data_IF_659835564495
#
_entry.id   IF_659835564495
#
_cell.length_a   1.000
_cell.length_b   1.000
_cell.length_c   1.000
_cell.angle_alpha   90.00
_cell.angle_beta   90.00
_cell.angle_gamma   90.00
#
_symmetry.space_group_name_H-M   'P 1'
#
loop_
_entity.id
_entity.type
_entity.pdbx_description
1 polymer ?
#
# COMPACT_ATOMS: atom_id res chain seq x y z
N UNK A 1 -10.65 -0.21 38.75
CA UNK A 1 -11.81 1.04 38.54
C UNK A 1 -10.91 1.78 38.16
N UNK A 2 -10.42 1.51 36.22
CA UNK A 2 -9.94 2.88 35.33
C UNK A 2 -10.84 3.63 35.44
N UNK A 3 -10.46 5.28 35.86
CA UNK A 3 -11.20 6.21 35.93
C UNK A 3 -10.73 6.75 34.73
N UNK A 4 -11.02 6.64 33.54
CA UNK A 4 -10.96 7.91 32.24
C UNK A 4 -12.58 8.45 32.47
N UNK A 5 -12.13 10.20 32.94
CA UNK A 5 -12.96 10.72 32.96
C UNK A 5 -13.69 11.20 31.55
N UNK A 6 -14.99 10.37 31.25
CA UNK A 6 -15.97 10.86 30.64
C UNK A 6 -16.00 12.70 30.40
N UNK A 7 -15.98 13.19 28.86
CA UNK A 7 -16.30 14.54 29.22
C UNK A 7 -15.14 15.20 28.46
N UNK A 8 -14.33 15.43 27.53
CA UNK A 8 -13.37 16.35 26.73
C UNK A 8 -14.17 16.84 25.96
N UNK A 9 -14.08 18.51 26.19
CA UNK A 9 -14.40 19.00 25.00
C UNK A 9 -14.11 19.08 23.45
N UNK A 10 -14.45 19.77 22.61
CA UNK A 10 -13.98 19.37 21.24
C UNK A 10 -13.08 19.98 21.13
N UNK A 11 -12.96 21.37 21.71
CA UNK A 11 -11.91 22.05 21.46
C UNK A 11 -10.20 21.70 22.30
N UNK A 12 -10.87 20.60 23.75
CA UNK A 12 -9.33 20.40 24.56
C UNK A 12 -8.97 19.09 23.81
N UNK A 13 -9.75 17.93 22.63
CA UNK A 13 -9.13 17.21 22.05
C UNK A 13 -8.34 17.56 21.01
N UNK A 14 -8.81 18.50 20.33
CA UNK A 14 -7.73 19.05 19.28
C UNK A 14 -6.52 19.56 19.48
N UNK A 15 -6.74 20.14 20.40
CA UNK A 15 -5.58 20.80 21.56
C UNK A 15 -4.40 19.74 21.88
N UNK A 16 -5.27 18.55 22.17
CA UNK A 16 -4.72 17.20 23.13
C UNK A 16 -3.72 16.50 21.80
N UNK A 17 -4.12 16.81 20.13
CA UNK A 17 -3.24 16.07 19.49
C UNK A 17 -2.21 16.61 18.68
N UNK A 18 -2.70 18.55 18.32
CA UNK A 18 -2.31 19.28 18.07
C UNK A 18 -0.08 18.81 17.67
N UNK A 19 0.21 18.49 19.08
CA UNK A 19 1.86 18.05 18.94
C UNK A 19 1.57 16.63 19.20
N UNK A 20 0.95 15.85 19.09
CA UNK A 20 1.07 14.33 19.12
C UNK A 20 1.77 13.79 17.75
N UNK A 21 2.12 12.62 17.83
CA UNK A 21 2.29 11.46 16.63
C UNK A 21 2.67 10.30 16.72
N UNK A 22 2.36 9.63 15.98
CA UNK A 22 2.03 8.13 16.49
C UNK A 22 3.31 7.49 15.82
N UNK A 23 4.07 7.19 16.48
CA UNK A 23 5.43 6.49 15.69
C UNK A 23 5.43 4.98 15.81
N UNK A 24 6.20 3.81 14.99
CA UNK A 24 5.89 2.44 14.71
C UNK A 24 7.52 2.74 15.67
N UNK A 25 7.67 1.73 16.63
CA UNK A 25 8.85 1.04 16.34
C UNK A 25 9.86 -0.10 15.69
N UNK A 26 11.18 0.03 15.06
CA UNK A 26 11.51 -0.42 13.98
C UNK A 26 12.09 -1.65 14.84
N UNK A 27 11.76 -1.91 15.96
CA UNK A 27 12.85 -3.04 16.48
C UNK A 27 12.27 -4.58 16.20
N UNK A 28 13.03 -5.45 15.36
CA UNK A 28 12.47 -6.74 14.91
C UNK A 28 12.02 -7.25 16.27
N UNK A 29 11.07 -7.48 15.97
CA UNK A 29 9.85 -8.19 16.82
C UNK A 29 8.78 -7.22 17.68
N UNK A 30 8.98 -5.81 18.04
CA UNK A 30 8.31 -5.30 18.25
C UNK A 30 7.50 -4.23 17.95
N UNK A 31 7.24 -3.88 16.79
CA UNK A 31 6.32 -2.94 15.82
C UNK A 31 5.14 -3.03 15.95
N UNK A 32 4.91 -1.75 17.44
CA UNK A 32 4.17 -1.27 18.39
C UNK A 32 4.14 0.43 18.40
N UNK A 33 2.88 0.79 17.83
CA UNK A 33 2.84 1.93 17.69
C UNK A 33 3.19 2.84 18.93
N UNK A 34 3.66 3.81 19.39
CA UNK A 34 3.65 5.13 20.73
C UNK A 34 3.58 6.36 20.38
N UNK A 35 2.20 6.99 21.02
CA UNK A 35 2.21 8.17 21.00
C UNK A 35 3.53 8.91 21.45
N UNK A 36 4.25 9.89 20.53
CA UNK A 36 5.08 11.12 21.04
C UNK A 36 4.56 12.22 21.05
N UNK A 37 5.33 12.98 21.48
CA UNK A 37 4.99 14.44 22.19
C UNK A 37 5.83 15.19 21.80
N UNK A 38 5.90 16.03 21.07
CA UNK A 38 6.89 17.54 20.42
C UNK A 38 7.99 17.15 20.06
N UNK A 39 7.95 16.00 19.58
CA UNK A 39 9.10 15.43 18.59
C UNK A 39 9.30 15.59 17.65
N UNK A 40 10.28 16.33 17.10
CA UNK A 40 10.95 16.82 15.73
C UNK A 40 11.37 15.19 15.11
N UNK A 41 10.67 14.34 14.78
CA UNK A 41 10.46 12.72 14.54
C UNK A 41 11.47 13.10 13.06
N UNK A 42 12.59 12.60 13.15
CA UNK A 42 13.52 12.46 12.08
C UNK A 42 13.39 10.97 11.08
N UNK A 43 12.32 11.46 9.60
CA UNK A 43 11.56 10.88 8.95
C UNK A 43 12.58 9.61 8.06
N UNK A 44 13.73 9.99 8.23
CA UNK A 44 14.94 9.16 7.36
C UNK A 44 15.79 8.41 8.63
N UNK A 45 15.66 8.60 9.69
CA UNK A 45 16.30 7.46 10.85
C UNK A 45 15.14 6.64 11.06
N UNK A 46 15.70 5.20 12.01
CA UNK A 46 14.73 3.74 12.14
C UNK A 46 14.30 4.61 13.68
N UNK A 47 12.93 4.63 14.17
CA UNK A 47 12.65 5.30 15.09
C UNK A 47 12.28 3.82 16.08
N UNK A 48 13.23 3.49 17.74
CA UNK A 48 12.74 2.89 18.43
C UNK A 48 12.28 3.02 19.59
N UNK A 49 11.36 2.11 20.46
CA UNK A 49 10.85 2.22 21.90
C UNK A 49 11.78 3.21 22.49
N UNK A 50 12.99 3.19 23.27
CA UNK A 50 13.56 3.65 24.19
C UNK A 50 13.86 5.09 23.76
N UNK A 51 13.48 5.50 22.15
CA UNK A 51 13.69 7.04 21.80
C UNK A 51 12.56 7.74 22.49
N UNK A 52 11.39 7.20 22.94
CA UNK A 52 10.12 7.88 23.40
C UNK A 52 10.52 8.84 24.57
N UNK A 53 10.08 9.91 24.39
CA UNK A 53 9.97 10.50 25.88
C UNK A 53 9.05 10.80 26.69
N UNK A 54 8.32 9.62 26.48
CA UNK A 54 7.49 9.02 27.56
C UNK A 54 8.00 7.82 28.26
N UNK A 55 8.66 7.90 29.25
CA UNK A 55 9.05 6.56 30.33
C UNK A 55 8.21 5.38 30.64
N UNK A 56 7.01 5.76 29.85
CA UNK A 56 6.22 4.67 30.57
C UNK A 56 5.95 4.04 29.57
N UNK A 57 6.45 4.48 27.96
CA UNK A 57 5.92 3.63 27.39
C UNK A 57 7.60 3.63 26.15
N UNK A 58 8.06 3.88 26.78
CA UNK A 58 10.03 3.59 26.76
C UNK A 58 10.67 2.67 26.34
N UNK A 59 9.68 1.51 26.31
CA UNK A 59 10.42 0.13 26.39
C UNK A 59 9.20 -1.10 25.68
N UNK A 60 10.10 -1.57 24.70
CA UNK A 60 9.67 -2.88 23.98
C UNK A 60 9.02 -3.87 24.61
N UNK A 61 8.99 -4.01 26.10
CA UNK A 61 8.11 -5.06 27.00
C UNK A 61 6.66 -4.30 27.20
N UNK A 62 6.52 -3.32 27.12
CA UNK A 62 5.51 -2.35 27.27
C UNK A 62 4.38 -2.24 26.62
N UNK A 63 2.99 -2.95 26.96
CA UNK A 63 1.89 -2.96 26.14
C UNK A 63 1.81 -1.44 24.98
N UNK A 64 0.82 -1.93 24.06
CA UNK A 64 0.92 -1.07 22.87
C UNK A 64 -0.07 -0.31 24.15
N UNK A 65 -0.02 1.13 23.74
CA UNK A 65 -1.17 1.89 24.19
C UNK A 65 -2.50 1.93 23.34
N UNK A 66 -3.83 2.14 23.47
CA UNK A 66 -4.96 2.06 22.79
C UNK A 66 -4.68 3.30 21.59
N UNK A 67 -5.32 3.03 20.10
CA UNK A 67 -5.42 4.18 19.22
C UNK A 67 -6.69 4.34 19.43
N UNK A 68 -6.44 5.86 19.19
CA UNK A 68 -7.66 6.65 18.82
C UNK A 68 -8.71 6.41 17.93
N UNK A 69 -9.96 6.14 17.46
CA UNK A 69 -10.74 5.75 17.24
C UNK A 69 -11.09 6.54 15.99
N UNK A 70 -10.89 6.21 14.61
CA UNK A 70 -11.22 6.89 13.50
C UNK A 70 -12.16 7.84 13.06
N UNK A 71 -13.03 7.22 13.83
CA UNK A 71 -14.60 7.68 13.80
C UNK A 71 -14.97 8.90 14.76
N UNK A 72 -14.25 8.79 15.69
CA UNK A 72 -14.44 9.46 16.96
C UNK A 72 -13.68 11.02 16.53
N UNK A 73 -12.26 11.02 15.89
CA UNK A 73 -11.34 11.99 15.40
C UNK A 73 -12.00 12.69 13.98
N UNK A 74 -12.82 12.16 13.47
CA UNK A 74 -13.69 12.56 12.41
C UNK A 74 -14.82 13.36 13.29
N UNK A 75 -15.45 12.97 13.98
CA UNK A 75 -16.51 14.15 14.46
C UNK A 75 -16.39 15.05 15.33
N UNK A 76 -14.85 15.37 15.53
CA UNK A 76 -14.03 16.57 15.98
C UNK A 76 -13.39 17.39 14.93
N UNK A 77 -13.63 17.01 13.90
CA UNK A 77 -12.87 17.21 12.38
C UNK A 77 -11.85 16.81 12.24
N UNK A 78 -11.12 16.12 12.89
CA UNK A 78 -9.29 15.17 13.04
C UNK A 78 -9.54 14.40 12.00
N UNK A 79 -8.52 13.99 11.17
CA UNK A 79 -8.33 12.72 10.59
C UNK A 79 -6.88 12.32 11.09
N UNK A 80 -6.62 10.78 11.05
CA UNK A 80 -5.34 10.05 10.87
C UNK A 80 -4.78 10.31 9.73
N UNK A 81 -3.33 10.05 9.34
CA UNK A 81 -2.81 10.91 8.94
C UNK A 81 -1.52 9.70 8.39
N UNK A 82 -1.52 8.92 7.60
CA UNK A 82 -0.59 8.11 7.29
C UNK A 82 0.85 8.85 6.77
N UNK A 83 2.19 7.90 6.93
CA UNK A 83 3.27 8.32 6.27
C UNK A 83 3.22 7.78 4.84
N UNK A 84 3.94 8.84 3.71
CA UNK A 84 4.30 8.32 2.44
C UNK A 84 5.54 7.26 2.55
N UNK A 85 4.85 6.03 2.39
CA UNK A 85 5.85 4.80 2.15
C UNK A 85 6.63 4.60 0.86
N UNK A 86 8.36 4.84 0.91
CA UNK A 86 8.88 4.47 -0.32
C UNK A 86 8.24 3.44 -1.74
N UNK A 87 8.29 3.97 -2.85
CA UNK A 87 8.12 2.87 -3.58
C UNK A 87 8.73 1.23 -3.62
N UNK A 88 8.36 0.19 -3.56
CA UNK A 88 8.68 -0.79 -3.30
C UNK A 88 8.92 -1.08 -2.54
N UNK A 89 7.93 -0.82 -1.31
CA UNK A 89 8.10 -0.99 -0.08
C UNK A 89 7.49 -2.32 0.27
N UNK A 90 7.32 -3.24 1.15
CA UNK A 90 7.26 -4.73 1.34
C UNK A 90 6.08 -4.39 2.44
N UNK A 91 4.70 -4.60 2.19
CA UNK A 91 3.91 -4.65 3.06
C UNK A 91 2.94 -5.48 3.69
N UNK A 92 2.09 -5.64 4.03
CA UNK A 92 0.99 -6.48 4.73
C UNK A 92 -0.49 -5.63 4.92
N UNK A 93 -1.20 -6.34 3.68
CA UNK A 93 -2.82 -5.23 3.32
C UNK A 93 -3.54 -6.33 4.06
N UNK A 94 -4.52 -5.77 5.21
CA UNK A 94 -5.57 -6.00 5.56
C UNK A 94 -6.98 -5.64 4.81
N UNK A 95 -7.63 -5.84 3.97
CA UNK A 95 -8.49 -6.03 3.41
C UNK A 95 -9.79 -6.38 3.93
N UNK A 96 -10.44 -5.93 4.18
CA UNK A 96 -11.90 -6.29 4.70
C UNK A 96 -12.63 -7.76 4.49
N UNK A 97 -12.84 -8.88 5.01
CA UNK A 97 -13.32 -10.16 4.62
C UNK A 97 -11.87 -11.40 3.85
N UNK A 98 -10.58 -10.54 3.96
CA UNK A 98 -9.90 -11.04 3.38
C UNK A 98 -8.51 -11.54 4.55
N UNK A 99 -8.15 -12.57 4.44
CA UNK A 99 -6.78 -12.46 5.28
C UNK A 99 -5.82 -11.62 4.81
N UNK A 100 -4.55 -11.45 5.76
CA UNK A 100 -3.75 -10.08 5.52
C UNK A 100 -2.51 -10.89 4.54
N UNK A 101 -2.88 -9.98 3.52
CA UNK A 101 -2.26 -10.67 2.21
C UNK A 101 -0.53 -9.65 1.61
N UNK A 102 0.33 -10.36 1.91
CA UNK A 102 1.51 -9.63 1.20
C UNK A 102 1.57 -9.01 0.18
N UNK A 103 2.24 -7.92 0.17
CA UNK A 103 1.82 -7.58 -1.37
C UNK A 103 3.43 -6.24 -0.92
N UNK A 104 3.52 -6.11 -2.55
CA UNK A 104 4.61 -4.63 -2.97
C UNK A 104 4.09 -3.67 -3.51
N UNK A 105 4.48 -2.52 -2.69
CA UNK A 105 3.75 -0.74 -3.61
C UNK A 105 4.70 -0.62 -4.72
N UNK A 106 3.67 -0.65 -5.88
CA UNK A 106 4.09 -0.41 -6.91
C UNK A 106 3.48 0.45 -7.89
N UNK A 107 3.92 1.16 -8.75
CA UNK A 107 3.00 2.43 -10.23
C UNK A 107 2.20 1.13 -10.59
N UNK A 108 0.88 2.07 -10.54
CA UNK A 108 -0.54 1.55 -11.08
C UNK A 108 0.08 1.04 -12.51
N UNK A 109 -0.23 0.18 -13.30
CA UNK A 109 0.02 -0.10 -14.44
C UNK A 109 -1.04 0.83 -15.89
N UNK A 110 -1.41 2.11 -15.46
CA UNK A 110 -2.80 3.11 -16.01
C UNK A 110 -2.56 4.42 -15.26
N UNK A 111 -2.21 4.45 -14.87
CA UNK A 111 -1.95 5.59 -14.18
C UNK A 111 -0.06 5.95 -13.33
N UNK A 112 0.60 4.90 -13.41
CA UNK A 112 2.34 5.30 -13.65
C UNK A 112 2.15 5.34 -11.99
N UNK A 113 1.27 5.96 -10.92
CA UNK A 113 1.77 6.25 -9.74
C UNK A 113 1.31 5.21 -8.43
N UNK A 114 2.03 4.86 -7.66
CA UNK A 114 2.08 3.96 -7.01
C UNK A 114 0.99 4.98 -5.47
N UNK A 115 0.59 6.26 -5.58
CA UNK A 115 -0.03 6.37 -4.15
C UNK A 115 -0.72 7.69 -4.63
N UNK A 116 -2.16 7.71 -4.15
CA UNK A 116 -3.47 8.75 -4.24
C UNK A 116 -3.14 9.61 -3.12
N UNK A 117 -2.59 11.14 -3.39
CA UNK A 117 -2.90 11.99 -2.34
C UNK A 117 -4.44 12.60 -1.84
N UNK A 118 -4.47 12.57 -0.97
CA UNK A 118 -5.75 13.68 -0.68
C UNK A 118 -5.68 15.00 -1.46
N UNK A 119 -6.88 15.82 -1.05
CA UNK A 119 -6.76 17.26 -1.05
C UNK A 119 -5.47 17.88 0.20
N UNK A 120 -5.18 17.66 0.73
CA UNK A 120 -4.65 18.53 1.88
C UNK A 120 -2.93 17.67 1.60
N UNK A 121 -2.58 17.02 0.58
CA UNK A 121 -0.97 16.49 0.27
C UNK A 121 -0.96 14.95 0.68
N UNK A 122 -1.78 14.17 1.99
CA UNK A 122 -1.53 13.55 2.71
C UNK A 122 -2.10 11.53 1.93
N UNK A 123 -1.07 10.88 2.01
CA UNK A 123 -1.82 9.63 1.05
C UNK A 123 -2.79 9.15 1.97
N UNK A 124 -3.74 8.73 0.53
CA UNK A 124 -5.33 7.93 1.05
C UNK A 124 -5.05 6.81 0.64
N UNK A 125 -4.59 6.52 -0.54
CA UNK A 125 -4.25 5.16 -1.25
C UNK A 125 -2.73 4.93 -1.53
N UNK A 126 -2.82 3.38 -1.51
CA UNK A 126 -1.39 2.77 -2.19
C UNK A 126 -1.81 1.67 -3.43
N UNK A 127 -1.27 1.43 -4.47
CA UNK A 127 -1.67 0.34 -5.40
C UNK A 127 -0.54 -0.50 -5.00
N UNK A 128 -1.05 -1.22 -4.84
CA UNK A 128 -0.03 -2.34 -4.57
C UNK A 128 -0.31 -3.88 -5.60
N UNK A 129 0.61 -4.39 -5.78
CA UNK A 129 0.63 -5.78 -6.29
C UNK A 129 0.90 -7.00 -5.43
N UNK A 130 -0.35 -7.45 -4.93
CA UNK A 130 -0.44 -8.69 -4.05
C UNK A 130 0.82 -10.31 -4.46
N UNK A 131 1.61 -10.82 -3.50
CA UNK A 131 2.48 -11.85 -4.13
C UNK A 131 0.98 -12.78 -4.11
N UNK A 132 1.75 -14.21 -4.71
CA UNK A 132 1.12 -15.45 -4.95
C UNK A 132 0.64 -15.80 -6.55
N UNK A 133 0.24 -17.09 -6.69
CA UNK A 133 -0.61 -17.24 -8.11
C UNK A 133 -1.65 -17.13 -8.59
N UNK A 134 -2.13 -16.45 -9.66
CA UNK A 134 -1.61 -14.95 -10.27
C UNK A 134 -0.97 -14.43 -9.07
N UNK A 135 -0.22 -12.83 -9.52
CA UNK A 135 -0.34 -11.67 -8.53
C UNK A 135 -1.65 -11.20 -9.29
N UNK A 136 -1.85 -10.21 -7.94
CA UNK A 136 -3.46 -9.27 -8.11
C UNK A 136 -2.71 -7.97 -7.80
N UNK A 137 -3.39 -6.95 -8.57
CA UNK A 137 -3.46 -5.55 -8.32
C UNK A 137 -4.39 -5.24 -7.40
N UNK A 138 -4.37 -3.84 -6.69
CA UNK A 138 -5.51 -3.17 -5.96
C UNK A 138 -4.85 -1.80 -5.60
N UNK A 139 -5.90 -1.32 -5.15
CA UNK A 139 -5.44 0.29 -4.52
C UNK A 139 -6.16 0.29 -3.11
N UNK A 140 -5.19 0.02 -2.44
CA UNK A 140 -5.82 -0.22 -0.68
C UNK A 140 -5.61 0.83 -0.26
N UNK A 141 -6.29 1.11 0.62
CA UNK A 141 -6.39 2.10 1.36
C UNK A 141 -5.44 2.49 2.33
N UNK A 142 -4.77 3.55 2.78
CA UNK A 142 -3.53 3.69 3.63
C UNK A 142 -3.74 2.89 5.04
N UNK A 143 -4.66 3.41 5.67
CA UNK A 143 -5.00 2.67 6.91
C UNK A 143 -5.42 0.93 6.85
N UNK A 144 -5.20 0.42 5.89
CA UNK A 144 -4.92 -1.12 5.82
C UNK A 144 -4.17 -1.51 5.23
N UNK A 145 -2.60 -0.91 5.35
CA UNK A 145 -1.38 -0.96 4.79
C UNK A 145 -0.59 -1.01 5.47
N UNK A 146 0.15 -2.25 6.40
CA UNK A 146 1.13 -1.72 7.27
C UNK A 146 2.88 -2.61 6.78
N UNK A 147 3.97 -1.62 7.08
CA UNK A 147 4.94 -2.42 6.73
C UNK A 147 4.88 -3.71 6.92
N UNK A 148 5.71 -4.96 6.13
CA UNK A 148 5.13 -6.16 6.18
C UNK A 148 6.20 -6.66 7.49
N UNK A 149 5.50 -7.56 8.30
CA UNK A 149 6.73 -7.86 9.41
C UNK A 149 6.35 -9.17 9.90
N UNK A 150 7.06 -9.97 10.95
CA UNK A 150 6.84 -11.15 11.15
C UNK A 150 6.90 -11.23 12.66
N UNK A 151 6.47 -11.86 13.43
CA UNK A 151 5.25 -12.85 13.34
C UNK A 151 4.04 -12.01 13.62
N UNK A 152 3.31 -12.24 12.39
CA UNK A 152 1.35 -11.63 12.32
C UNK A 152 0.81 -13.02 12.90
N UNK A 153 -0.23 -13.17 13.01
CA UNK A 153 -1.33 -13.78 13.43
C UNK A 153 -1.82 -14.78 11.79
N UNK A 154 -1.37 -15.71 11.59
CA UNK A 154 -1.81 -16.35 10.35
C UNK A 154 -3.06 -16.38 10.28
N UNK A 155 -3.96 -15.87 8.90
CA UNK A 155 -5.13 -15.95 8.82
C UNK A 155 -5.77 -17.34 9.32
N UNK A 156 -7.11 -17.77 10.60
CA UNK A 156 -7.56 -18.90 10.65
C UNK A 156 -7.86 -19.48 9.11
N UNK A 157 -7.06 -20.38 8.97
CA UNK A 157 -6.58 -21.01 7.67
C UNK A 157 -8.33 -21.68 6.90
N UNK A 158 -8.93 -22.28 7.72
CA UNK A 158 -10.68 -22.48 7.69
C UNK A 158 -11.18 -21.73 6.56
N UNK A 159 -11.35 -20.26 6.57
CA UNK A 159 -12.06 -19.51 5.60
C UNK A 159 -11.42 -19.07 4.43
N UNK A 160 -9.84 -19.81 4.14
CA UNK A 160 -9.49 -20.06 3.04
C UNK A 160 -9.44 -21.38 1.87
N UNK A 161 -10.09 -21.26 0.63
CA UNK A 161 -10.35 -22.24 0.28
C UNK A 161 -10.00 -22.78 -1.49
N UNK A 162 -9.79 -23.94 -1.87
CA UNK A 162 -9.34 -23.92 -3.15
C UNK A 162 -8.13 -23.11 -3.62
N UNK A 163 -8.07 -22.34 -4.51
CA UNK A 163 -7.44 -21.40 -5.67
C UNK A 163 -6.98 -20.73 -4.57
N UNK A 164 -7.79 -19.71 -3.58
CA UNK A 164 -7.40 -18.66 -2.88
C UNK A 164 -6.32 -19.20 -1.87
N UNK A 165 -6.52 -20.65 -1.05
CA UNK A 165 -5.82 -21.19 -0.41
C UNK A 165 -4.30 -21.55 -0.95
N UNK A 166 -4.64 -21.81 -2.35
CA UNK A 166 -2.79 -22.09 -2.83
C UNK A 166 -2.25 -20.80 -3.32
N UNK A 167 -2.63 -20.04 -3.89
CA UNK A 167 -2.09 -18.83 -4.02
C UNK A 167 -1.63 -17.94 -2.56
N UNK A 168 -2.48 -18.57 -1.51
CA UNK A 168 -2.08 -17.85 -0.20
C UNK A 168 -0.35 -18.19 -0.14
N UNK A 169 -0.60 -19.77 0.02
CA UNK A 169 0.99 -20.20 0.38
C UNK A 169 2.09 -20.07 -0.89
N UNK A 170 0.96 -19.68 -1.74
CA UNK A 170 2.91 -19.29 -2.66
C UNK A 170 3.00 -17.92 -2.33
N UNK A 171 2.08 -17.22 -1.72
CA UNK A 171 2.65 -15.24 -1.78
C UNK A 171 3.53 -15.35 -0.04
N UNK A 172 3.24 -16.79 0.63
CA UNK A 172 4.18 -16.54 1.72
C UNK A 172 5.09 -17.21 1.22
N UNK A 173 5.30 -17.92 0.20
CA UNK A 173 7.05 -18.70 -0.11
C UNK A 173 7.48 -17.37 -0.57
N UNK A 174 7.04 -16.22 -1.27
CA UNK A 174 7.56 -15.29 -2.41
C UNK A 174 8.03 -14.52 -1.17
N UNK A 175 7.13 -14.11 -0.19
CA UNK A 175 7.34 -13.21 1.19
C UNK A 175 8.52 -13.75 1.93
N UNK A 176 8.89 -14.76 2.32
CA UNK A 176 10.32 -15.06 2.53
C UNK A 176 11.56 -14.71 1.97
N UNK A 177 11.20 -14.48 0.32
CA UNK A 177 12.39 -14.01 -1.01
C UNK A 177 12.10 -13.03 -0.63
N UNK A 178 11.23 -12.11 -0.89
CA UNK A 178 10.87 -10.35 -1.00
C UNK A 178 11.42 -9.48 0.28
N UNK A 179 11.24 -10.62 1.33
CA UNK A 179 11.73 -9.82 2.35
C UNK A 179 13.23 -9.34 2.69
N UNK A 180 14.21 -9.98 2.26
CA UNK A 180 15.72 -9.49 2.18
C UNK A 180 15.91 -8.68 1.07
N UNK A 181 15.06 -8.30 0.54
CA UNK A 181 15.62 -7.71 -1.18
C UNK A 181 15.35 -6.30 -0.80
N UNK A 182 15.90 -5.58 -1.88
CA UNK A 182 16.04 -4.08 -1.62
C UNK A 182 14.74 -3.77 -2.41
N UNK A 183 14.01 -2.24 -2.12
CA UNK A 183 13.22 -1.92 -2.75
C UNK A 183 12.93 -1.83 -4.56
N UNK A 184 14.20 -1.81 -5.35
CA UNK A 184 14.35 -1.77 -6.38
C UNK A 184 14.07 -2.83 -7.03
N UNK A 185 14.93 -4.08 -6.42
CA UNK A 185 14.41 -5.64 -6.44
C UNK A 185 13.24 -6.47 -6.55
N UNK A 186 12.58 -5.30 -5.22
CA UNK A 186 11.59 -6.14 -5.25
C UNK A 186 10.23 -5.52 -6.40
N UNK A 187 11.09 -4.79 -6.95
CA UNK A 187 10.02 -3.80 -8.43
C UNK A 187 10.07 -4.59 -9.64
N UNK A 188 11.40 -5.41 -9.57
CA UNK A 188 11.95 -5.95 -10.50
C UNK A 188 10.65 -7.79 -10.83
N UNK A 189 10.60 -7.92 -9.64
CA UNK A 189 9.32 -8.93 -9.35
C UNK A 189 7.76 -8.59 -9.35
N UNK A 190 7.34 -7.77 -9.78
CA UNK A 190 6.19 -7.07 -10.41
C UNK A 190 5.62 -7.21 -11.76
N UNK A 191 5.01 -7.86 -12.05
CA UNK A 191 4.15 -8.61 -13.23
C UNK A 191 4.15 -7.32 -14.19
N UNK A 192 3.66 -5.86 -13.75
CA UNK A 192 3.14 -5.23 -14.89
C UNK A 192 4.96 -4.36 -15.37
N UNK A 193 5.24 -4.69 -16.43
CA UNK A 193 5.81 -3.99 -16.91
C UNK A 193 5.68 -3.12 -18.01
N UNK A 194 5.23 -1.55 -17.70
CA UNK A 194 5.35 -0.71 -19.23
C UNK A 194 5.90 -1.50 -20.46
N UNK A 195 6.97 -1.95 -20.57
CA UNK A 195 7.66 -2.04 -22.01
C UNK A 195 7.05 -3.55 -22.66
N UNK A 196 6.03 -4.24 -21.79
CA UNK A 196 5.56 -5.26 -22.38
C UNK A 196 4.25 -4.97 -23.21
N UNK A 197 3.69 -3.96 -22.83
CA UNK A 197 2.50 -2.91 -23.36
C UNK A 197 3.25 -2.21 -24.63
N UNK A 198 4.10 -1.53 -24.67
CA UNK A 198 4.71 -1.32 -25.54
C UNK A 198 5.31 -2.31 -26.72
N UNK A 199 5.39 -3.01 -26.39
CA UNK A 199 5.99 -4.10 -27.29
C UNK A 199 4.77 -4.78 -27.92
N UNK A 200 3.69 -5.25 -26.77
CA UNK A 200 2.32 -5.25 -28.01
C UNK A 200 1.67 -4.51 -28.32
N UNK A 201 1.93 -3.07 -28.26
CA UNK A 201 1.45 -2.04 -28.99
C UNK A 201 1.83 -1.97 -30.42
N UNK A 202 3.62 -2.08 -30.22
CA UNK A 202 4.18 -1.98 -31.24
C UNK A 202 4.24 -3.15 -32.56
N UNK A 203 3.85 -4.60 -31.79
CA UNK A 203 3.55 -5.36 -32.71
C UNK A 203 2.25 -5.02 -33.57
N UNK A 204 1.31 -4.57 -32.61
CA UNK A 204 0.21 -4.39 -33.45
C UNK A 204 0.16 -3.18 -34.32
N UNK A 205 1.10 -2.27 -34.17
CA UNK A 205 1.12 -0.96 -35.20
C UNK A 205 1.54 -1.77 -36.69
N UNK A 206 2.84 -2.29 -36.34
CA UNK A 206 3.57 -2.96 -37.47
C UNK A 206 2.07 -3.97 -38.20
N UNK A 207 1.44 -4.57 -37.53
CA UNK A 207 0.65 -5.65 -38.10
C UNK A 207 -0.58 -4.69 -38.75
N UNK A 208 -1.07 -3.38 -37.91
CA UNK A 208 -1.74 -2.81 -38.64
C UNK A 208 -0.80 -2.38 -39.83
N UNK A 209 0.10 -1.57 -40.15
CA UNK A 209 0.55 -1.40 -41.13
C UNK A 209 0.77 -2.59 -42.24
N UNK A 210 1.50 -3.36 -41.83
CA UNK A 210 1.12 -4.30 -42.40
C UNK A 210 -0.35 -4.55 -43.79
N UNK A 211 -1.39 -4.61 -42.47
CA UNK A 211 -2.58 -4.56 -43.55
C UNK A 211 -2.86 -4.00 -44.26
N UNK A 212 -2.95 -2.67 -43.92
CA UNK A 212 -3.37 -1.55 -44.81
C UNK A 212 -2.16 -1.65 -45.76
N UNK A 213 -0.87 -1.83 -46.18
CA UNK A 213 -0.31 -1.87 -47.42
C UNK A 213 -0.48 -3.15 -47.85
N UNK A 214 -1.28 -4.29 -47.31
CA UNK A 214 -1.92 -5.33 -48.48
C UNK A 214 -3.34 -4.65 -48.63
N UNK A 215 -3.81 -3.95 -48.23
CA UNK A 215 -5.28 -3.80 -48.69
C UNK A 215 -5.44 -3.27 -50.46
N UNK A 216 -5.92 -3.61 -51.54
CA UNK A 216 -5.60 -3.78 -53.06
C UNK A 216 -6.49 -2.31 -52.94
N UNK A 217 -5.63 -1.09 -53.80
CA UNK A 217 -6.44 0.29 -53.80
C UNK A 217 -7.39 0.39 -54.72
N UNK A 218 -8.95 0.28 -54.20
CA UNK A 218 -9.96 0.44 -54.65
C UNK A 218 -10.21 1.95 -55.21
N UNK A 219 -9.10 2.20 -56.30
CA UNK A 219 -9.03 3.87 -56.51
C UNK A 219 -8.86 3.64 -58.32
N UNK A 220 -9.65 2.82 -59.20
CA UNK A 220 -9.73 3.50 -60.58
C UNK A 220 -10.96 2.56 -61.25
N UNK A 221 -11.76 3.34 -61.21
CA UNK A 221 -12.68 2.89 -62.67
C UNK A 221 -12.83 3.97 -63.05
N UNK A 222 -12.13 3.99 -64.55
CA UNK A 222 -12.58 5.20 -65.41
C UNK A 222 -13.79 4.78 -66.07
N UNK A 223 -14.55 6.64 -65.77
CA UNK A 223 -15.88 6.61 -66.67
C UNK A 223 -15.52 7.27 -67.39
N UNK A 224 -15.28 5.84 -68.57
CA UNK A 224 -15.64 6.19 -70.30
C UNK A 224 -16.71 6.64 -70.56
N UNK A 225 -16.58 7.72 -70.95
CA UNK A 225 -17.85 8.22 -71.45
C UNK A 225 -18.04 8.56 -73.18
N UNK A 226 -18.80 7.64 -73.00
CA UNK A 226 -18.81 7.10 -75.06
C UNK A 226 -20.59 7.80 -75.29
N UNK A 227 -20.13 8.97 -76.14
CA UNK A 227 -20.81 9.46 -77.54
C UNK A 227 -22.55 9.88 -76.81
#
# INVERSE_FOLDING_TARGET
MSVLPDRISNQDEISYYEDKTWVQCEAPGCLKWRLVTGADLDQDKPWFCNMNPDTLFSHCSVPQGAFPNESHLQKHGLKMVYSLMPVGSFVLVNARCWPRWPAILCPDPNEEEYARLGSDGYVEYYHVEFLGKPHTRYWAAAKYVEPYSIPFKKPHYRTLRGAIKKSYEVAMEEATKVKEMGCQERLEMCHFRPQELLAQAQTLMHSIDRMLKQSPDQTESQVKITD
#
